data_IF_215627337128
#
_entry.id   IF_215627337128
#
_cell.length_a   1.000
_cell.length_b   1.000
_cell.length_c   1.000
_cell.angle_alpha   90.00
_cell.angle_beta   90.00
_cell.angle_gamma   90.00
#
_symmetry.space_group_name_H-M   'P 1'
#
loop_
_entity.id
_entity.type
_entity.pdbx_description
1 polymer ?
#
# COMPACT_ATOMS: atom_id res chain seq x y z
N UNK A 1 23.05 1.40 -14.97
CA UNK A 1 21.72 1.65 -15.86
C UNK A 1 20.85 0.33 -15.05
N UNK A 2 20.16 0.69 -14.00
CA UNK A 2 18.61 -0.16 -13.75
C UNK A 2 17.56 0.14 -14.59
N UNK A 3 17.53 -0.65 -15.41
CA UNK A 3 16.42 -0.12 -15.98
C UNK A 3 15.27 -1.50 -15.16
N UNK A 4 14.81 -1.24 -13.93
CA UNK A 4 13.37 -1.87 -13.61
C UNK A 4 12.24 -1.21 -14.57
N UNK A 5 12.00 -2.11 -15.28
CA UNK A 5 11.18 -1.74 -16.47
C UNK A 5 9.22 -1.62 -16.10
N UNK A 6 8.82 -0.11 -16.08
CA UNK A 6 7.55 0.18 -15.76
C UNK A 6 6.22 -0.84 -15.78
N UNK A 7 6.95 -2.02 -16.67
CA UNK A 7 5.76 -3.16 -16.77
C UNK A 7 5.72 -3.97 -16.23
N UNK A 8 6.62 -4.12 -14.91
CA UNK A 8 6.71 -5.12 -13.98
C UNK A 8 5.85 -4.07 -12.84
N UNK A 9 5.49 -2.56 -13.08
CA UNK A 9 4.32 -2.10 -11.75
C UNK A 9 3.07 -2.53 -12.12
N UNK A 10 2.69 -2.98 -12.95
CA UNK A 10 1.01 -3.07 -13.28
C UNK A 10 0.41 -4.39 -13.07
N UNK A 11 -0.25 -5.56 -12.55
CA UNK A 11 -0.38 -6.62 -12.59
C UNK A 11 -1.43 -6.67 -14.13
N UNK A 12 -1.68 -7.32 -14.74
CA UNK A 12 -2.58 -8.34 -15.42
C UNK A 12 -3.94 -8.11 -14.76
N UNK A 13 -3.84 -8.85 -13.60
CA UNK A 13 -5.19 -9.00 -12.62
C UNK A 13 -5.20 -8.60 -11.00
N UNK A 14 -5.80 -7.76 -10.41
CA UNK A 14 -5.76 -7.68 -8.83
C UNK A 14 -4.51 -6.25 -9.14
N UNK A 15 -3.89 -5.83 -7.92
CA UNK A 15 -3.04 -5.00 -7.28
C UNK A 15 -2.17 -5.49 -6.62
N UNK A 16 -0.60 -4.83 -6.68
CA UNK A 16 0.12 -4.94 -5.93
C UNK A 16 0.43 -3.67 -4.66
N UNK A 17 0.66 -3.92 -3.66
CA UNK A 17 0.84 -2.98 -2.15
C UNK A 17 2.16 -3.05 -2.18
N UNK A 18 2.66 -1.65 -1.82
CA UNK A 18 3.81 -1.36 -1.63
C UNK A 18 3.80 -0.56 -0.73
N UNK A 19 4.37 -0.98 0.88
CA UNK A 19 4.34 -0.51 2.33
C UNK A 19 5.88 0.01 2.32
N UNK A 20 6.13 1.36 2.42
CA UNK A 20 7.33 2.17 2.92
C UNK A 20 7.51 2.82 4.10
N UNK A 21 7.86 2.09 5.11
CA UNK A 21 7.99 2.85 6.60
C UNK A 21 8.32 4.18 6.47
N UNK A 22 7.55 5.27 6.96
CA UNK A 22 7.86 6.68 7.26
C UNK A 22 8.78 6.76 8.74
N UNK A 23 9.20 7.96 8.81
CA UNK A 23 9.91 8.52 9.89
C UNK A 23 8.71 8.53 11.31
N UNK A 24 7.83 9.00 10.56
CA UNK A 24 6.38 9.23 11.27
C UNK A 24 5.79 8.17 11.78
N UNK A 25 6.20 6.98 12.10
CA UNK A 25 6.11 5.85 12.66
C UNK A 25 4.81 5.02 11.83
N UNK A 26 4.80 5.88 10.34
CA UNK A 26 3.80 5.23 9.47
C UNK A 26 4.05 4.53 8.11
N UNK A 27 3.51 4.45 7.19
CA UNK A 27 4.01 4.05 5.83
C UNK A 27 3.41 4.51 4.65
N UNK A 28 4.13 4.70 3.54
CA UNK A 28 3.91 5.41 2.47
C UNK A 28 3.26 3.92 1.86
N UNK A 29 1.95 4.23 0.79
CA UNK A 29 1.62 3.23 0.55
C UNK A 29 1.25 3.46 -1.02
N UNK A 30 2.09 2.71 -1.64
CA UNK A 30 2.07 2.71 -3.57
C UNK A 30 1.43 1.52 -3.89
N UNK A 31 0.22 1.84 -4.68
CA UNK A 31 -1.06 1.04 -5.14
C UNK A 31 -0.78 1.13 -6.41
N UNK A 32 -0.48 -0.30 -7.49
CA UNK A 32 -0.69 -0.46 -8.63
C UNK A 32 -1.12 -1.50 -9.05
N UNK A 33 -2.67 -1.14 -9.66
CA UNK A 33 -3.46 -1.84 -9.65
C UNK A 33 -3.84 -2.35 -11.14
N UNK A 34 -4.72 -3.19 -12.01
CA UNK A 34 -4.76 -3.63 -13.01
C UNK A 34 -5.09 -2.67 -14.09
N UNK A 35 -4.82 -2.25 -15.21
CA UNK A 35 -5.04 -1.63 -16.49
C UNK A 35 -4.23 0.20 -16.41
N UNK A 36 -3.23 -0.31 -15.61
CA UNK A 36 -2.17 0.78 -15.33
C UNK A 36 -2.49 1.76 -14.05
N UNK A 37 -3.64 1.67 -13.65
CA UNK A 37 -3.96 2.48 -12.86
C UNK A 37 -2.76 2.46 -11.51
N UNK A 38 -2.60 3.77 -10.79
CA UNK A 38 -1.67 3.62 -9.66
C UNK A 38 -1.96 4.94 -9.09
N UNK A 39 -2.26 4.48 -7.52
CA UNK A 39 -2.78 5.32 -6.55
C UNK A 39 -1.78 5.33 -4.95
N UNK A 40 -1.66 6.48 -4.74
CA UNK A 40 -0.80 6.44 -3.54
C UNK A 40 -1.77 7.09 -2.53
N UNK A 41 -1.20 6.61 -0.62
CA UNK A 41 -1.18 7.20 0.67
C UNK A 41 -0.84 6.92 1.20
N UNK A 42 -1.36 7.49 2.50
CA UNK A 42 -0.24 7.11 4.28
C UNK A 42 -1.13 6.05 4.71
N UNK A 43 -0.87 6.09 5.36
CA UNK A 43 -1.11 4.47 6.74
C UNK A 43 -0.66 5.30 8.03
N UNK A 44 -1.41 5.24 8.53
CA UNK A 44 -0.90 5.77 9.81
C UNK A 44 -2.05 5.11 10.93
N UNK A 45 -1.41 5.11 12.15
CA UNK A 45 -2.53 4.69 13.29
C UNK A 45 -2.78 5.57 14.46
N UNK A 46 -4.08 5.51 14.59
CA UNK A 46 -4.63 6.79 15.96
C UNK A 46 -3.75 6.05 17.12
N UNK A 47 -4.08 6.94 18.43
CA UNK A 47 -3.78 6.36 19.47
C UNK A 47 -4.47 5.21 20.36
N UNK A 48 -5.71 4.81 19.22
CA UNK A 48 -6.20 3.94 19.62
C UNK A 48 -6.27 2.38 19.03
N UNK A 49 -5.14 2.50 18.05
CA UNK A 49 -4.56 1.61 17.38
C UNK A 49 -5.11 1.65 15.97
N UNK A 50 -6.20 1.78 15.62
CA UNK A 50 -7.06 1.81 14.39
C UNK A 50 -6.20 2.23 12.90
N UNK A 51 -6.05 1.78 12.11
CA UNK A 51 -5.90 2.06 11.04
C UNK A 51 -6.78 3.20 10.56
N UNK A 52 -5.83 4.07 9.81
CA UNK A 52 -6.09 5.45 9.28
C UNK A 52 -5.34 5.69 7.56
N UNK A 53 -5.88 6.40 6.43
CA UNK A 53 -5.52 6.74 5.19
C UNK A 53 -5.24 7.89 4.72
N UNK A 54 -4.54 8.60 4.43
CA UNK A 54 -4.22 10.28 3.88
C UNK A 54 -3.63 10.08 3.19
N UNK A 55 -3.86 10.83 1.93
CA UNK A 55 -5.78 11.37 1.92
C UNK A 55 -6.21 9.93 1.84
N UNK A 56 -7.91 9.77 2.11
CA UNK A 56 -8.28 8.57 1.56
C UNK A 56 -8.35 7.78 0.20
N UNK A 57 -8.34 6.80 0.02
CA UNK A 57 -8.13 6.39 -1.45
C UNK A 57 -9.98 6.59 -1.82
N UNK A 58 -9.80 6.72 -3.22
CA UNK A 58 -11.23 6.89 -3.62
C UNK A 58 -12.08 5.25 -4.24
N UNK A 59 -11.07 4.56 -4.27
CA UNK A 59 -11.41 3.24 -4.69
C UNK A 59 -11.97 2.30 -3.13
N UNK A 60 -13.28 1.75 -2.98
CA UNK A 60 -13.23 1.40 -1.52
C UNK A 60 -12.97 0.13 -1.38
N UNK A 61 -12.97 -0.86 -2.72
CA UNK A 61 -11.69 -2.10 -2.68
C UNK A 61 -10.87 -2.32 -2.29
N UNK A 62 -9.89 -1.45 -2.84
CA UNK A 62 -8.70 -0.72 -2.44
C UNK A 62 -8.34 -0.60 -0.98
N UNK A 63 -9.18 0.43 -0.38
CA UNK A 63 -9.14 0.89 0.76
C UNK A 63 -9.45 -0.37 1.54
N UNK A 64 -10.12 -1.40 1.52
CA UNK A 64 -10.84 -2.99 2.40
C UNK A 64 -9.35 -3.27 2.44
N UNK A 65 -8.72 -3.85 1.29
CA UNK A 65 -7.35 -4.30 1.48
C UNK A 65 -6.30 -3.66 1.79
N UNK A 66 -5.86 -2.61 2.01
CA UNK A 66 -4.82 -1.61 2.41
C UNK A 66 -5.37 -1.84 3.63
N UNK A 67 -6.88 -1.50 4.27
CA UNK A 67 -7.06 -1.66 6.23
C UNK A 67 -6.54 -3.18 6.78
N UNK A 68 -7.02 -3.85 5.42
CA UNK A 68 -6.86 -5.86 5.89
C UNK A 68 -5.19 -5.86 6.31
N UNK A 69 -4.41 -5.10 5.82
CA UNK A 69 -3.23 -5.35 5.48
C UNK A 69 -2.23 -4.86 6.55
N UNK A 70 -3.33 -3.84 6.74
CA UNK A 70 -2.09 -2.84 7.98
C UNK A 70 -2.11 -3.63 8.92
N UNK A 71 -2.82 -4.58 9.42
CA UNK A 71 -2.65 -5.39 10.61
C UNK A 71 -0.97 -6.25 10.27
N UNK A 72 -0.69 -6.69 9.37
CA UNK A 72 0.38 -7.55 8.60
C UNK A 72 1.38 -6.58 8.77
N UNK A 73 1.49 -5.08 8.53
CA UNK A 73 2.54 -4.02 8.54
C UNK A 73 2.95 -3.73 9.46
N UNK A 74 1.93 -3.34 10.79
CA UNK A 74 1.96 -3.09 12.08
C UNK A 74 2.81 -4.24 12.41
N UNK A 75 2.24 -5.34 12.44
CA UNK A 75 3.18 -6.62 13.10
C UNK A 75 4.75 -6.57 12.79
N UNK A 76 4.78 -6.72 11.49
CA UNK A 76 5.75 -7.12 10.87
C UNK A 76 7.26 -5.72 11.54
N UNK A 77 6.48 -4.72 11.53
CA UNK A 77 7.73 -3.75 11.06
C UNK A 77 8.40 -3.08 10.48
N UNK A 78 8.98 -4.04 8.98
CA UNK A 78 9.68 -3.95 7.80
C UNK A 78 9.56 -2.50 7.60
N UNK A 79 11.23 -2.32 7.14
CA UNK A 79 10.96 -0.74 6.27
C UNK A 79 10.32 -0.93 5.26
N UNK A 80 10.40 -2.18 4.36
CA UNK A 80 9.62 -1.99 3.45
C UNK A 80 8.98 -3.77 3.12
N UNK A 81 7.35 -3.72 2.68
CA UNK A 81 6.37 -4.95 2.99
C UNK A 81 6.28 -4.82 1.02
N UNK A 82 5.86 -5.96 0.45
CA UNK A 82 5.52 -5.76 -0.79
C UNK A 82 4.18 -7.03 -0.63
N UNK A 83 3.18 -6.63 -1.31
CA UNK A 83 1.71 -7.98 -0.99
C UNK A 83 0.94 -7.41 -2.38
N UNK A 84 0.85 -9.26 -2.83
CA UNK A 84 0.04 -8.83 -3.80
C UNK A 84 -1.49 -9.66 -3.86
N UNK A 85 -2.32 -8.96 -4.32
CA UNK A 85 -4.05 -9.43 -4.33
C UNK A 85 -4.15 -9.33 -5.39
N UNK A 86 -5.35 -10.54 -5.39
CA UNK A 86 -6.46 -10.74 -6.85
C UNK A 86 -7.30 -9.82 -6.39
#
# INVERSE_FOLDING_TARGET
MTSSSSQDLHPTSGARFLFTRTDDAGYAVEIYAAGGARHSTTLRWDDQGNAALEPGLADEALTREVLKLARVVKRSQQERLLRWRA
#
